data_IF_231671249580
#
_entry.id   IF_231671249580
#
_cell.length_a   1.000
_cell.length_b   1.000
_cell.length_c   1.000
_cell.angle_alpha   90.00
_cell.angle_beta   90.00
_cell.angle_gamma   90.00
#
_symmetry.space_group_name_H-M   'P 1'
#
loop_
_entity.id
_entity.type
_entity.pdbx_description
1 polymer ?
#
# COMPACT_ATOMS: atom_id res chain seq x y z
N UNK A 1 -11.11 -8.28 -8.55
CA UNK A 1 -10.30 -10.20 -7.56
C UNK A 1 -10.32 -9.96 -6.38
N UNK A 2 -9.75 -9.18 -5.54
CA UNK A 2 -9.60 -8.81 -3.67
C UNK A 2 -11.02 -8.40 -3.46
N UNK A 3 -12.18 -7.61 -4.38
CA UNK A 3 -13.38 -7.16 -3.68
C UNK A 3 -14.13 -8.36 -3.45
N UNK A 4 -13.89 -9.07 -4.52
CA UNK A 4 -14.87 -10.36 -5.04
C UNK A 4 -14.24 -11.47 -3.20
N UNK A 5 -12.87 -11.87 -2.71
CA UNK A 5 -12.73 -12.52 -2.16
C UNK A 5 -12.73 -12.19 -0.60
N UNK A 6 -12.83 -10.76 -0.47
CA UNK A 6 -13.38 -10.02 0.95
C UNK A 6 -15.16 -10.09 0.98
N UNK A 7 -15.64 -10.46 -0.50
CA UNK A 7 -17.48 -10.02 -0.12
C UNK A 7 -17.37 -11.67 0.14
N UNK A 8 -16.99 -12.86 -0.53
CA UNK A 8 -17.23 -14.19 -0.40
C UNK A 8 -16.64 -14.39 1.08
N UNK A 9 -15.64 -14.17 1.41
CA UNK A 9 -15.18 -14.39 2.97
C UNK A 9 -15.64 -13.97 3.94
N UNK A 10 -16.20 -12.72 3.70
CA UNK A 10 -16.97 -12.38 4.55
C UNK A 10 -18.75 -12.71 4.99
N UNK A 11 -19.18 -12.99 3.67
CA UNK A 11 -20.39 -14.31 3.85
C UNK A 11 -19.99 -15.66 4.55
N UNK A 12 -18.78 -16.11 3.86
CA UNK A 12 -18.62 -17.20 4.18
C UNK A 12 -18.29 -17.09 5.79
N UNK A 13 -17.98 -16.45 6.58
CA UNK A 13 -17.59 -16.23 8.20
C UNK A 13 -19.14 -16.31 8.50
N UNK A 14 -19.96 -15.73 8.12
CA UNK A 14 -21.31 -15.19 8.54
C UNK A 14 -22.06 -16.82 8.76
N UNK A 15 -22.19 -17.08 7.18
CA UNK A 15 -22.37 -18.59 6.91
C UNK A 15 -21.67 -19.37 8.23
N UNK A 16 -20.55 -19.86 8.49
CA UNK A 16 -20.11 -20.65 9.28
C UNK A 16 -20.56 -20.30 10.74
N UNK A 17 -20.85 -19.28 11.25
CA UNK A 17 -21.41 -18.74 12.83
C UNK A 17 -22.63 -19.19 12.83
N UNK A 18 -23.51 -18.65 11.87
CA UNK A 18 -25.23 -19.46 11.85
C UNK A 18 -25.29 -20.55 11.32
N UNK A 19 -24.85 -21.29 10.45
CA UNK A 19 -25.17 -22.46 10.06
C UNK A 19 -23.82 -23.88 10.98
N UNK A 20 -23.36 -23.82 11.82
CA UNK A 20 -22.59 -24.74 12.34
C UNK A 20 -22.61 -24.05 13.81
N UNK A 21 -23.31 -22.91 14.04
CA UNK A 21 -24.18 -22.10 15.52
C UNK A 21 -22.52 -22.03 16.45
N UNK A 22 -21.33 -21.86 15.80
CA UNK A 22 -19.91 -21.87 16.28
C UNK A 22 -19.63 -20.05 16.38
N UNK A 23 -19.27 -19.45 17.67
CA UNK A 23 -18.30 -18.05 17.98
C UNK A 23 -17.08 -17.82 18.25
N UNK A 24 -16.42 -17.06 18.05
CA UNK A 24 -15.07 -17.00 18.48
C UNK A 24 -14.05 -17.91 18.00
N UNK A 25 -13.40 -18.37 18.85
CA UNK A 25 -12.31 -19.29 18.65
C UNK A 25 -12.43 -20.35 17.21
N UNK A 26 -14.06 -20.76 18.11
CA UNK A 26 -14.25 -22.10 16.95
C UNK A 26 -14.52 -21.79 15.62
N UNK A 27 -15.22 -20.82 15.48
CA UNK A 27 -15.58 -19.65 14.14
C UNK A 27 -14.37 -19.88 13.36
N UNK A 28 -13.24 -19.39 14.11
CA UNK A 28 -11.84 -18.70 13.42
C UNK A 28 -11.54 -19.95 13.01
N UNK A 29 -11.43 -21.07 13.64
CA UNK A 29 -10.66 -22.32 13.58
C UNK A 29 -11.35 -22.81 12.18
N UNK A 30 -12.72 -22.89 12.18
CA UNK A 30 -13.40 -23.49 10.87
C UNK A 30 -13.09 -22.76 9.73
N UNK A 31 -13.40 -20.89 9.96
CA UNK A 31 -13.05 -20.37 8.93
C UNK A 31 -11.50 -20.42 8.41
N UNK A 32 -10.53 -20.85 9.19
CA UNK A 32 -9.24 -21.08 8.95
C UNK A 32 -8.69 -22.23 8.08
N UNK A 33 -9.92 -23.61 8.38
CA UNK A 33 -9.74 -24.81 7.78
C UNK A 33 -10.53 -24.57 6.00
N UNK A 34 -11.50 -23.94 6.04
CA UNK A 34 -11.93 -23.71 4.40
C UNK A 34 -10.84 -22.04 3.91
N UNK A 35 -10.93 -21.35 4.49
CA UNK A 35 -10.09 -20.43 3.67
C UNK A 35 -8.92 -19.94 3.76
N UNK A 36 -8.06 -20.32 4.75
CA UNK A 36 -6.40 -20.39 5.26
C UNK A 36 -5.80 -20.47 3.88
N UNK A 37 -5.79 -21.76 3.02
CA UNK A 37 -5.08 -22.43 2.25
C UNK A 37 -5.07 -20.96 0.70
N UNK A 38 -6.31 -20.79 0.43
CA UNK A 38 -6.24 -19.41 -0.17
C UNK A 38 -5.56 -18.14 -0.18
N UNK A 39 -6.10 -17.66 0.81
CA UNK A 39 -5.26 -16.32 1.68
C UNK A 39 -4.25 -16.68 1.72
N UNK A 40 -3.23 -17.46 2.16
CA UNK A 40 -1.67 -17.95 2.15
C UNK A 40 -1.36 -17.96 0.44
N UNK A 41 -2.25 -18.07 -0.31
CA UNK A 41 -1.53 -18.38 -2.15
C UNK A 41 -1.38 -16.70 -2.03
N UNK A 42 -2.98 -16.06 -1.77
CA UNK A 42 -2.93 -14.90 -2.06
C UNK A 42 -1.78 -13.93 -1.68
N UNK A 43 -1.87 -14.00 -0.09
CA UNK A 43 -0.29 -13.30 0.13
C UNK A 43 0.90 -14.20 -0.35
N UNK A 44 1.32 -15.26 -0.53
CA UNK A 44 2.59 -15.33 -1.44
C UNK A 44 2.59 -14.68 -2.86
N UNK A 45 1.78 -15.16 -3.42
CA UNK A 45 1.37 -13.89 -4.88
C UNK A 45 1.80 -12.54 -4.69
N UNK A 46 1.64 -11.80 -3.49
CA UNK A 46 1.62 -10.29 -3.43
C UNK A 46 2.80 -10.18 -2.81
N UNK A 47 3.49 -10.42 -2.01
CA UNK A 47 4.92 -11.04 -2.00
C UNK A 47 6.03 -10.78 -3.26
N UNK A 48 5.60 -11.62 -3.57
CA UNK A 48 6.43 -11.99 -5.04
C UNK A 48 6.53 -10.81 -5.97
N UNK A 49 5.33 -10.14 -6.60
CA UNK A 49 5.08 -9.26 -7.14
C UNK A 49 5.65 -7.65 -6.75
N UNK A 50 5.21 -7.85 -5.35
CA UNK A 50 5.93 -6.54 -4.48
C UNK A 50 7.62 -6.35 -4.35
N UNK A 51 7.95 -7.55 -4.02
CA UNK A 51 9.56 -7.61 -3.28
C UNK A 51 10.51 -6.65 -4.91
N UNK A 52 9.79 -6.76 -5.97
CA UNK A 52 10.49 -6.60 -7.19
C UNK A 52 10.22 -4.74 -7.72
N UNK A 53 8.99 -4.59 -7.03
CA UNK A 53 8.65 -3.43 -7.87
C UNK A 53 9.04 -2.28 -7.16
N UNK A 54 9.24 -0.85 -8.05
CA UNK A 54 9.36 0.02 -7.98
C UNK A 54 8.78 1.50 -8.51
N UNK A 55 7.23 0.84 -8.85
CA UNK A 55 6.28 1.73 -8.67
C UNK A 55 5.59 2.25 -7.05
N UNK A 56 6.34 3.32 -7.03
CA UNK A 56 6.11 3.76 -5.66
C UNK A 56 4.18 4.30 -5.40
N UNK A 57 3.67 4.46 -6.54
CA UNK A 57 2.51 5.08 -6.60
C UNK A 57 1.53 3.98 -6.49
N UNK A 58 1.83 3.15 -7.45
CA UNK A 58 1.47 1.55 -7.39
C UNK A 58 1.52 0.63 -5.89
N UNK A 59 2.22 0.90 -5.35
CA UNK A 59 2.00 0.23 -3.82
C UNK A 59 1.90 1.27 -3.28
N UNK A 60 1.77 2.28 -3.10
CA UNK A 60 0.63 3.37 -2.34
C UNK A 60 -0.95 3.19 -2.66
N UNK A 61 -1.25 3.01 -4.00
CA UNK A 61 -2.58 2.37 -4.22
C UNK A 61 -3.07 1.15 -3.60
N UNK A 62 -2.18 -0.04 -3.61
CA UNK A 62 -2.44 -1.21 -3.16
C UNK A 62 -2.48 -1.01 -1.12
N UNK A 63 -1.73 -0.32 -0.95
CA UNK A 63 -1.57 -0.24 0.91
C UNK A 63 -3.25 0.68 0.80
N UNK A 64 -3.93 1.55 0.51
CA UNK A 64 -5.09 2.35 0.12
C UNK A 64 -6.44 1.49 0.34
N UNK A 65 -6.01 0.42 -0.65
CA UNK A 65 -7.07 -0.43 -0.75
C UNK A 65 -7.31 -1.66 0.14
N UNK A 66 -5.86 -2.09 0.74
CA UNK A 66 -5.83 -2.66 1.94
C UNK A 66 -6.86 -2.27 3.17
N UNK A 67 -6.42 -0.52 3.82
CA UNK A 67 -6.59 -0.13 4.42
C UNK A 67 -8.62 -0.12 4.41
N UNK A 68 -8.89 0.16 3.15
CA UNK A 68 -10.77 0.05 2.71
C UNK A 68 -11.18 -1.13 3.07
N UNK A 69 -10.70 -2.20 2.50
CA UNK A 69 -11.11 -3.28 2.58
C UNK A 69 -10.99 -3.76 3.82
N UNK A 70 -10.48 -3.61 4.77
CA UNK A 70 -10.11 -3.94 6.43
C UNK A 70 -10.81 -3.32 7.12
N UNK A 71 -11.86 -1.94 6.87
CA UNK A 71 -12.68 -0.89 7.42
C UNK A 71 -13.91 -1.97 7.05
N UNK A 72 -14.20 -2.09 5.37
CA UNK A 72 -15.23 -3.02 5.08
C UNK A 72 -15.60 -4.17 6.21
N UNK A 73 -14.54 -4.89 6.39
CA UNK A 73 -14.63 -5.97 6.98
C UNK A 73 -15.32 -6.11 8.58
N UNK A 74 -14.92 -4.71 8.75
CA UNK A 74 -14.77 -4.34 10.08
C UNK A 74 -16.41 -3.58 10.64
N UNK A 75 -16.79 -2.97 9.48
CA UNK A 75 -18.09 -2.52 9.21
C UNK A 75 -19.72 -3.85 8.85
N UNK A 76 -19.05 -4.75 8.60
CA UNK A 76 -19.83 -5.87 8.60
C UNK A 76 -19.31 -7.08 9.76
N UNK A 77 -18.34 -6.87 10.89
CA UNK A 77 -18.30 -7.24 11.97
C UNK A 77 -17.90 -8.43 11.76
N UNK A 78 -17.35 -8.59 10.55
CA UNK A 78 -16.61 -9.88 10.42
C UNK A 78 -14.68 -9.72 10.69
N UNK A 79 -14.38 -10.56 11.94
CA UNK A 79 -12.32 -10.35 12.41
C UNK A 79 -12.09 -11.50 11.78
N UNK A 80 -12.44 -12.51 11.22
CA UNK A 80 -12.02 -13.41 10.69
C UNK A 80 -10.35 -13.03 9.63
N UNK A 81 -10.62 -12.19 9.03
CA UNK A 81 -9.79 -11.60 7.77
C UNK A 81 -8.63 -10.48 8.65
N UNK A 82 -8.72 -9.95 9.80
CA UNK A 82 -7.74 -9.01 10.13
C UNK A 82 -6.45 -9.22 10.55
N UNK A 83 -6.14 -10.84 10.56
CA UNK A 83 -4.61 -11.18 10.25
C UNK A 83 -4.11 -11.15 9.16
N UNK A 84 -5.02 -11.27 8.24
CA UNK A 84 -4.99 -11.27 6.34
C UNK A 84 -4.79 -9.58 6.22
N UNK A 85 -5.31 -8.84 6.30
CA UNK A 85 -5.16 -7.12 6.37
C UNK A 85 -3.78 -6.96 6.85
N UNK A 86 -3.28 -7.19 7.92
CA UNK A 86 -1.78 -6.78 8.98
C UNK A 86 -0.72 -7.47 8.35
N UNK A 87 -1.02 -9.07 7.39
CA UNK A 87 0.02 -9.49 6.48
C UNK A 87 0.48 -8.60 5.65
N UNK A 88 -1.02 -8.29 4.68
CA UNK A 88 -0.64 -7.16 3.36
C UNK A 88 0.08 -6.12 3.71
N UNK A 89 -0.55 -5.29 4.98
CA UNK A 89 0.43 -4.25 5.45
C UNK A 89 1.98 -4.32 5.81
N UNK A 90 2.18 -5.54 6.34
CA UNK A 90 3.47 -5.72 6.43
C UNK A 90 4.06 -6.34 5.61
N UNK A 91 3.58 -6.57 4.69
CA UNK A 91 3.96 -6.68 2.92
C UNK A 91 4.56 -5.70 2.16
N UNK A 92 3.50 -4.73 2.60
CA UNK A 92 3.31 -3.52 0.81
C UNK A 92 4.29 -2.12 2.14
N UNK A 93 3.91 -2.27 3.54
CA UNK A 93 4.80 -0.66 4.27
C UNK A 93 6.26 -0.49 4.02
N UNK A 94 6.91 -1.62 4.14
CA UNK A 94 8.42 -1.81 4.24
C UNK A 94 8.73 -1.41 2.70
N UNK A 95 8.13 -2.19 2.25
CA UNK A 95 8.70 -1.89 0.51
C UNK A 95 8.29 -0.32 -0.33
N UNK A 96 7.19 -0.36 -0.02
CA UNK A 96 6.84 1.88 -0.13
C UNK A 96 7.47 2.42 0.23
N UNK A 97 8.38 2.27 1.64
CA UNK A 97 9.13 3.31 2.33
C UNK A 97 10.32 3.15 1.58
N UNK A 98 10.90 1.52 1.09
CA UNK A 98 12.19 1.85 0.60
C UNK A 98 12.53 2.25 -1.01
N UNK A 99 11.22 1.96 -1.20
CA UNK A 99 11.62 2.78 -2.92
C UNK A 99 11.08 4.13 -2.68
N UNK A 100 10.31 5.02 -2.03
CA UNK A 100 10.16 6.09 -1.59
C UNK A 100 11.71 6.49 -1.68
N UNK A 101 12.28 6.07 -0.38
CA UNK A 101 13.79 6.14 0.08
C UNK A 101 14.65 6.39 -1.31
N UNK A 102 14.09 5.45 -1.69
CA UNK A 102 15.45 5.55 -3.05
C UNK A 102 14.97 6.68 -4.54
N UNK A 103 13.60 7.01 -4.68
CA UNK A 103 13.53 8.70 -5.24
C UNK A 103 13.73 9.12 -4.42
N UNK A 104 14.09 9.99 -3.01
CA UNK A 104 14.91 10.47 -2.67
C UNK A 104 16.41 10.86 -2.86
N UNK A 105 16.67 9.54 -2.08
CA UNK A 105 18.21 9.14 -2.93
C UNK A 105 18.94 9.46 -4.13
N UNK A 106 18.08 9.22 -4.99
CA UNK A 106 18.37 9.05 -7.01
C UNK A 106 18.12 11.19 -6.87
N UNK A 107 17.70 11.74 -6.21
CA UNK A 107 17.96 12.51 -6.38
C UNK A 107 18.94 13.65 -5.70
N UNK A 108 19.58 13.23 -4.52
CA UNK A 108 20.60 13.64 -3.68
C UNK A 108 22.00 13.55 -4.63
N UNK A 109 22.23 12.60 -5.07
CA UNK A 109 22.73 11.86 -5.96
C UNK A 109 22.94 11.92 -7.23
N UNK A 110 21.87 12.67 -7.69
CA UNK A 110 22.05 13.59 -8.94
C UNK A 110 22.95 14.29 -9.19
N UNK A 111 23.78 14.42 -10.46
CA UNK A 111 24.72 15.61 -11.04
C UNK A 111 23.84 16.67 -11.65
N UNK A 112 23.95 17.46 -11.24
CA UNK A 112 22.74 19.00 -12.03
C UNK A 112 23.97 18.64 -13.72
N UNK A 113 25.13 18.75 -13.59
CA UNK A 113 25.75 19.20 -14.80
C UNK A 113 25.23 18.23 -15.42
N UNK A 114 24.62 17.09 -15.44
CA UNK A 114 24.43 16.19 -16.62
C UNK A 114 22.82 16.59 -17.27
N UNK A 115 22.26 17.80 -17.55
CA UNK A 115 21.14 18.68 -17.35
C UNK A 115 21.28 19.13 -18.51
N UNK A 116 20.96 19.64 -19.59
CA UNK A 116 20.89 20.48 -20.42
C UNK A 116 19.97 21.72 -20.19
N UNK A 117 20.23 22.78 -20.63
CA UNK A 117 19.40 24.07 -20.45
C UNK A 117 18.48 24.09 -21.08
N UNK A 118 17.04 23.94 -20.59
CA UNK A 118 16.06 23.84 -20.96
C UNK A 118 15.05 25.17 -21.02
N UNK A 119 14.57 25.79 -22.06
CA UNK A 119 13.65 26.60 -22.04
C UNK A 119 12.01 26.49 -20.99
N UNK A 120 11.87 25.42 -20.30
CA UNK A 120 10.83 24.64 -19.88
C UNK A 120 11.00 24.64 -18.33
N UNK A 121 10.05 24.52 -17.87
CA UNK A 121 10.36 23.71 -15.95
C UNK A 121 10.93 22.48 -15.78
N UNK A 122 12.38 23.07 -15.21
CA UNK A 122 13.22 21.80 -15.04
C UNK A 122 12.65 20.69 -15.08
N UNK A 123 13.32 19.45 -15.84
CA UNK A 123 12.25 17.95 -15.50
C UNK A 123 12.17 17.07 -14.48
N UNK A 124 13.28 17.71 -13.34
CA UNK A 124 13.00 17.22 -12.12
C UNK A 124 11.79 17.86 -11.28
N UNK A 125 11.90 19.07 -11.28
CA UNK A 125 10.60 20.20 -11.07
C UNK A 125 9.19 19.61 -11.29
N UNK A 126 9.29 19.11 -12.62
CA UNK A 126 7.69 18.87 -13.66
C UNK A 126 7.72 17.12 -12.34
N UNK A 127 8.46 16.38 -12.99
CA UNK A 127 8.62 14.90 -12.12
C UNK A 127 8.01 14.81 -10.59
N UNK A 128 8.30 15.46 -10.07
CA UNK A 128 8.27 16.09 -8.27
C UNK A 128 6.87 16.78 -8.42
N UNK A 129 6.58 17.34 -8.93
CA UNK A 129 5.13 18.18 -8.97
C UNK A 129 4.16 16.64 -9.13
N UNK A 130 3.94 16.32 -10.49
CA UNK A 130 2.98 15.25 -10.90
C UNK A 130 3.66 14.13 -9.72
N UNK A 131 4.39 13.69 -9.04
CA UNK A 131 4.62 12.67 -8.30
C UNK A 131 4.11 12.69 -6.57
N UNK A 132 3.87 14.27 -6.35
CA UNK A 132 3.92 14.88 -5.35
C UNK A 132 2.38 15.01 -5.24
N UNK A 133 1.69 15.04 -6.38
CA UNK A 133 0.36 15.80 -6.33
C UNK A 133 -0.28 14.06 -6.39
N UNK A 134 -0.09 13.01 -7.09
CA UNK A 134 -0.49 11.48 -6.79
C UNK A 134 -0.17 11.53 -5.34
N UNK A 135 0.92 11.27 -4.91
CA UNK A 135 0.57 10.79 -3.88
C UNK A 135 -0.32 11.69 -2.33
N UNK A 136 -0.42 12.99 -2.88
CA UNK A 136 -1.12 13.48 -2.03
C UNK A 136 -2.70 12.92 -2.02
N UNK A 137 -3.01 13.18 -3.43
CA UNK A 137 -4.17 12.76 -3.85
C UNK A 137 -5.18 11.63 -3.25
N UNK A 138 -3.67 10.64 -3.31
CA UNK A 138 -4.82 9.68 -3.39
C UNK A 138 -4.38 9.35 -1.27
N UNK A 139 -3.70 9.82 -0.74
CA UNK A 139 -3.53 10.01 0.73
C UNK A 139 -4.60 10.68 1.14
N UNK A 140 -5.93 11.21 0.55
CA UNK A 140 -6.60 12.14 1.35
C UNK A 140 -7.63 11.31 1.60
N UNK A 141 -7.89 9.59 1.54
CA UNK A 141 -8.69 8.72 1.95
C UNK A 141 -7.72 8.42 3.44
N UNK A 142 -6.75 8.11 3.35
CA UNK A 142 -6.26 7.60 4.75
C UNK A 142 -4.89 8.37 5.10
N UNK A 143 -5.08 9.74 6.05
CA UNK A 143 -4.18 10.14 5.97
C UNK A 143 -2.36 9.60 6.59
N UNK A 144 -1.37 9.57 6.48
CA UNK A 144 -0.27 9.06 6.95
C UNK A 144 1.37 10.11 7.35
N UNK A 145 1.22 9.52 8.34
CA UNK A 145 2.74 10.99 8.85
C UNK A 145 3.60 11.04 8.10
N UNK A 146 4.02 9.28 7.63
CA UNK A 146 5.64 8.85 7.46
C UNK A 146 5.03 9.38 5.90
N UNK A 147 4.28 9.14 4.80
CA UNK A 147 4.02 9.48 3.57
C UNK A 147 4.79 11.43 3.49
N UNK A 148 3.63 11.69 4.79
CA UNK A 148 3.57 13.23 5.11
C UNK A 148 5.37 13.36 5.22
N UNK A 149 6.23 12.89 5.71
CA UNK A 149 7.74 13.35 6.00
C UNK A 149 8.60 12.70 5.21
N UNK A 150 8.16 11.56 3.93
CA UNK A 150 8.57 11.59 3.06
C UNK A 150 8.66 12.32 1.60
N UNK A 151 7.59 13.03 1.50
CA UNK A 151 7.27 14.16 0.69
C UNK A 151 7.94 15.17 1.29
N UNK A 152 7.91 15.75 2.34
CA UNK A 152 9.16 16.34 3.04
C UNK A 152 10.22 16.62 2.53
N UNK A 153 10.62 15.27 3.37
CA UNK A 153 12.26 14.82 2.65
C UNK A 153 12.12 15.15 1.21
N UNK A 154 11.49 14.65 0.17
CA UNK A 154 12.06 14.57 -1.44
C UNK A 154 11.83 15.77 -1.63
N UNK A 155 10.93 16.87 -0.74
CA UNK A 155 10.81 18.16 -1.14
C UNK A 155 12.12 18.88 -1.28
N UNK A 156 12.55 18.99 0.14
CA UNK A 156 14.04 19.55 0.84
C UNK A 156 15.06 19.15 -0.73
N UNK A 157 15.32 17.57 -1.00
CA UNK A 157 16.60 17.48 -2.00
C UNK A 157 16.13 18.10 -3.15
N UNK A 158 14.73 17.93 -3.41
CA UNK A 158 14.35 18.53 -4.91
C UNK A 158 15.13 21.18 -4.96
N UNK A 159 14.77 20.91 -3.94
CA UNK A 159 14.68 22.39 -3.47
C UNK A 159 16.40 22.65 -3.38
N UNK A 160 17.16 21.65 -2.93
CA UNK A 160 18.64 21.77 -2.82
C UNK A 160 19.30 21.54 -4.18
N UNK A 161 18.76 20.32 -5.25
CA UNK A 161 18.79 20.03 -6.31
C UNK A 161 19.11 21.51 -7.43
N UNK A 162 17.79 22.23 -7.13
CA UNK A 162 17.34 23.51 -8.08
C UNK A 162 18.44 24.49 -7.75
N UNK A 163 19.14 24.64 -6.60
CA UNK A 163 20.06 25.75 -6.05
C UNK A 163 21.35 25.46 -6.00
N UNK A 164 21.76 23.94 -6.76
CA UNK A 164 22.81 24.05 -7.10
C UNK A 164 23.13 23.95 -9.39
#
# INVERSE_FOLDING_TARGET
EQYALVDNACREYLFICEFFMVKGSAAMDLFSAIMGKTLYLLVKNLEAYVNTSYDTISLFLCIQLVLRYQMLCHKRAVPALDNYWDTLQDVLCPRFSYVFRLNIQSIKECDATKFGKEMKPHYIARRYAEFSGAIVSISESFPNELVSRLLAQLLEEVQLFMLR
#
